data_IF_126742545324
#
_entry.id   IF_126742545324
#
_cell.length_a   1.000
_cell.length_b   1.000
_cell.length_c   1.000
_cell.angle_alpha   90.00
_cell.angle_beta   90.00
_cell.angle_gamma   90.00
#
_symmetry.space_group_name_H-M   'P 1'
#
loop_
_entity.id
_entity.type
_entity.pdbx_description
1 polymer ?
#
# COMPACT_ATOMS: atom_id res chain seq x y z
N UNK A 1 75.29 -4.86 -18.28
CA UNK A 1 74.22 -4.69 -17.55
C UNK A 1 72.88 -6.05 -17.37
N UNK A 2 73.27 -6.58 -16.41
CA UNK A 2 71.97 -7.68 -16.22
C UNK A 2 70.64 -6.94 -16.00
N UNK A 3 69.43 -7.56 -16.59
CA UNK A 3 68.61 -7.04 -16.39
C UNK A 3 67.71 -8.00 -16.60
N UNK A 4 67.78 -8.08 -14.68
CA UNK A 4 66.82 -8.56 -14.08
C UNK A 4 65.00 -8.25 -14.39
N UNK A 5 64.41 -9.44 -14.90
CA UNK A 5 62.87 -9.91 -14.09
C UNK A 5 61.89 -9.01 -14.46
N UNK A 6 61.02 -9.04 -15.32
CA UNK A 6 59.67 -8.72 -15.24
C UNK A 6 58.63 -9.91 -15.55
N UNK A 7 58.87 -10.66 -14.68
CA UNK A 7 57.48 -12.23 -14.60
C UNK A 7 56.61 -11.90 -13.19
N UNK A 8 55.89 -10.65 -13.84
CA UNK A 8 54.45 -11.12 -13.00
C UNK A 8 53.25 -10.17 -13.68
N UNK A 9 53.11 -11.92 -13.31
CA UNK A 9 51.32 -11.47 -13.30
C UNK A 9 50.32 -11.59 -14.64
N UNK A 10 50.19 -12.91 -15.57
CA UNK A 10 49.08 -13.06 -16.37
C UNK A 10 47.56 -14.09 -16.40
N UNK A 11 48.23 -13.84 -14.47
CA UNK A 11 47.06 -14.67 -13.86
C UNK A 11 45.34 -14.41 -13.63
N UNK A 12 45.77 -12.85 -13.94
CA UNK A 12 44.04 -12.28 -13.40
C UNK A 12 43.04 -12.23 -14.64
N UNK A 13 42.74 -13.41 -15.48
CA UNK A 13 41.97 -13.30 -16.65
C UNK A 13 41.00 -14.12 -16.06
N UNK A 14 40.92 -15.41 -14.98
CA UNK A 14 39.90 -16.58 -15.04
C UNK A 14 38.93 -16.08 -14.14
N UNK A 15 39.01 -15.06 -13.65
CA UNK A 15 37.57 -14.81 -12.39
C UNK A 15 36.49 -13.66 -12.95
N UNK A 16 36.65 -13.50 -14.02
CA UNK A 16 35.69 -12.41 -14.19
C UNK A 16 34.41 -12.73 -15.09
N UNK A 17 34.39 -14.41 -15.37
CA UNK A 17 33.00 -14.78 -16.17
C UNK A 17 32.02 -15.80 -14.84
N UNK A 18 32.59 -16.19 -13.63
CA UNK A 18 31.97 -16.74 -12.74
C UNK A 18 30.33 -16.23 -11.93
N UNK A 19 30.20 -14.52 -12.29
CA UNK A 19 28.95 -13.85 -11.93
C UNK A 19 27.79 -13.52 -12.84
N UNK A 20 27.94 -13.60 -13.85
CA UNK A 20 27.24 -13.25 -15.03
C UNK A 20 25.77 -14.65 -14.12
N UNK A 21 25.07 -14.36 -13.59
CA UNK A 21 23.66 -14.77 -13.59
C UNK A 21 23.34 -14.37 -14.51
N UNK A 22 22.72 -15.20 -15.86
CA UNK A 22 21.62 -14.75 -16.93
C UNK A 22 20.43 -14.38 -16.20
N UNK A 23 19.93 -12.77 -16.10
CA UNK A 23 19.04 -12.61 -15.83
C UNK A 23 17.62 -13.56 -17.07
N UNK A 24 18.10 -13.93 -18.02
CA UNK A 24 17.29 -14.76 -19.14
C UNK A 24 16.24 -15.64 -18.54
N UNK A 25 17.26 -16.12 -17.18
CA UNK A 25 16.92 -17.56 -16.54
C UNK A 25 15.55 -17.28 -15.80
N UNK A 26 15.53 -15.77 -15.34
CA UNK A 26 14.06 -15.12 -14.61
C UNK A 26 13.33 -14.44 -15.29
N UNK A 27 13.53 -14.90 -17.07
CA UNK A 27 12.48 -14.67 -17.59
C UNK A 27 10.56 -14.58 -16.88
N UNK A 28 10.39 -15.40 -15.38
CA UNK A 28 9.51 -15.54 -15.05
C UNK A 28 9.50 -15.30 -13.37
N UNK A 29 9.65 -14.22 -12.80
CA UNK A 29 10.12 -13.93 -11.97
C UNK A 29 8.63 -13.40 -11.24
N UNK A 30 7.23 -14.51 -11.33
CA UNK A 30 5.72 -14.53 -11.03
C UNK A 30 6.10 -13.76 -9.85
N UNK A 31 7.39 -13.57 -8.76
CA UNK A 31 7.15 -12.87 -7.11
C UNK A 31 8.40 -12.56 -6.90
N UNK A 32 8.55 -10.91 -7.63
CA UNK A 32 9.96 -10.58 -7.19
C UNK A 32 10.20 -10.67 -5.70
N UNK A 33 8.62 -10.02 -4.87
CA UNK A 33 8.70 -10.05 -3.18
C UNK A 33 9.35 -11.75 -2.60
N UNK A 34 9.36 -12.46 -3.68
CA UNK A 34 9.94 -13.83 -3.09
C UNK A 34 11.45 -14.37 -3.42
N UNK A 35 11.98 -13.31 -3.69
CA UNK A 35 13.49 -13.36 -4.61
C UNK A 35 14.27 -13.70 -3.07
N UNK A 36 15.29 -13.98 -3.03
CA UNK A 36 16.51 -13.89 -1.98
C UNK A 36 16.75 -12.83 -1.82
N UNK A 37 16.82 -12.24 -0.50
CA UNK A 37 17.50 -10.70 -0.22
C UNK A 37 18.57 -10.36 -0.84
N UNK A 38 19.16 -11.57 -1.04
CA UNK A 38 21.25 -11.39 -2.16
C UNK A 38 20.69 -11.33 -3.57
N UNK A 39 19.58 -12.12 -4.06
CA UNK A 39 19.03 -11.64 -5.42
C UNK A 39 18.77 -10.73 -5.56
N UNK A 40 18.08 -9.80 -4.71
CA UNK A 40 17.34 -9.00 -4.63
C UNK A 40 18.55 -7.86 -4.57
N UNK A 41 19.09 -8.20 -3.82
CA UNK A 41 20.13 -6.63 -3.55
C UNK A 41 21.12 -7.08 -4.75
N UNK A 42 21.53 -8.02 -5.47
CA UNK A 42 22.49 -8.41 -7.10
C UNK A 42 21.51 -7.72 -7.99
N UNK A 43 20.67 -7.79 -8.23
CA UNK A 43 19.68 -7.44 -8.99
C UNK A 43 19.79 -5.41 -8.90
N UNK A 44 19.50 -5.07 -7.66
CA UNK A 44 20.05 -4.05 -7.01
C UNK A 44 21.19 -3.63 -7.77
N UNK A 45 22.15 -3.98 -7.48
CA UNK A 45 23.48 -3.54 -7.61
C UNK A 45 23.42 -3.72 -9.07
N UNK A 46 22.88 -4.54 -10.52
CA UNK A 46 23.43 -4.56 -11.92
C UNK A 46 22.47 -3.35 -12.21
N UNK A 47 21.13 -2.84 -11.65
CA UNK A 47 20.27 -1.63 -12.24
C UNK A 47 20.66 -0.82 -12.22
N UNK A 48 21.54 -0.21 -11.25
CA UNK A 48 22.23 1.13 -10.95
C UNK A 48 22.84 1.83 -11.65
N UNK A 49 23.83 0.63 -12.53
CA UNK A 49 24.46 1.49 -13.37
C UNK A 49 25.88 2.24 -12.52
N UNK A 50 26.01 1.81 -10.82
CA UNK A 50 27.14 2.58 -10.34
C UNK A 50 28.43 1.89 -10.66
N UNK A 51 29.77 2.50 -11.53
CA UNK A 51 30.75 2.56 -11.70
C UNK A 51 31.89 1.55 -10.72
N UNK A 52 31.02 1.07 -9.39
CA UNK A 52 31.48 0.35 -8.78
C UNK A 52 31.42 -1.22 -8.09
N UNK A 53 31.40 -2.31 -8.74
CA UNK A 53 30.44 -3.29 -8.62
C UNK A 53 31.01 -3.97 -7.50
N UNK A 54 31.40 -3.81 -6.90
CA UNK A 54 32.10 -4.00 -5.20
C UNK A 54 31.65 -2.99 -3.73
N UNK A 55 31.52 -1.71 -4.42
CA UNK A 55 30.86 -1.14 -3.46
C UNK A 55 29.16 -0.71 -3.49
N UNK A 56 29.22 -1.75 -1.75
CA UNK A 56 27.07 -1.34 -1.79
C UNK A 56 27.30 0.04 -1.59
N UNK A 57 26.12 0.29 -2.82
CA UNK A 57 25.60 1.76 -2.34
C UNK A 57 25.04 2.14 -0.88
N UNK A 58 25.00 3.35 -0.12
CA UNK A 58 24.77 2.95 1.07
C UNK A 58 23.36 2.99 0.89
N UNK A 59 23.17 2.07 2.09
CA UNK A 59 21.67 1.56 2.46
C UNK A 59 20.46 1.97 1.85
N UNK A 60 20.55 3.27 2.23
CA UNK A 60 19.42 4.32 1.80
C UNK A 60 19.07 4.29 -0.09
N UNK A 61 19.96 3.71 -0.62
CA UNK A 61 19.40 3.86 -2.17
C UNK A 61 19.31 2.65 -2.84
N UNK A 62 18.46 1.44 -2.38
CA UNK A 62 17.97 0.55 -2.45
C UNK A 62 16.84 0.32 -2.42
N UNK A 63 15.80 0.46 -3.20
CA UNK A 63 14.78 -0.71 -3.07
C UNK A 63 13.31 -0.05 -4.15
N UNK A 64 12.54 0.99 -3.82
CA UNK A 64 11.47 1.11 -4.29
C UNK A 64 11.28 1.84 -5.69
N UNK A 65 11.97 2.74 -6.27
CA UNK A 65 12.82 3.37 -7.41
C UNK A 65 13.07 2.11 -8.63
N UNK A 66 13.98 1.06 -7.97
CA UNK A 66 14.38 -0.16 -8.66
C UNK A 66 13.12 -1.14 -9.02
N UNK A 67 12.62 -1.38 -7.89
CA UNK A 67 11.70 -2.51 -8.06
C UNK A 67 10.92 -1.71 -9.02
N UNK A 68 10.28 -0.43 -9.07
CA UNK A 68 9.46 -0.06 -9.91
C UNK A 68 10.33 -0.04 -11.29
N UNK A 69 11.57 0.41 -11.58
CA UNK A 69 11.91 -0.01 -13.05
C UNK A 69 12.31 -1.49 -13.32
N UNK A 70 12.26 -2.39 -12.69
CA UNK A 70 12.46 -3.45 -12.98
C UNK A 70 10.45 -3.78 -13.68
N UNK A 71 9.45 -3.62 -12.67
CA UNK A 71 8.44 -3.83 -13.23
C UNK A 71 8.01 -2.80 -14.27
N UNK A 72 8.22 -1.56 -14.68
CA UNK A 72 8.19 -0.98 -15.81
C UNK A 72 9.04 -1.31 -16.94
N UNK A 73 10.49 -2.03 -16.65
CA UNK A 73 11.14 -2.42 -18.35
C UNK A 73 10.75 -3.76 -18.23
N UNK A 74 10.25 -4.67 -17.62
CA UNK A 74 9.48 -5.69 -17.98
C UNK A 74 8.29 -6.26 -18.24
N UNK A 75 7.34 -5.17 -18.24
CA UNK A 75 6.01 -5.00 -18.80
C UNK A 75 5.07 -6.26 -18.35
N UNK A 76 5.33 -6.52 -17.21
CA UNK A 76 4.85 -7.59 -16.51
C UNK A 76 3.02 -7.58 -16.51
N UNK A 77 2.50 -8.10 -17.87
CA UNK A 77 1.17 -8.23 -17.70
C UNK A 77 0.70 -9.27 -17.23
N UNK A 78 1.77 -10.26 -16.22
CA UNK A 78 1.05 -11.46 -15.40
C UNK A 78 1.25 -11.25 -13.98
N UNK A 79 1.42 -10.17 -13.51
CA UNK A 79 1.40 -9.49 -11.93
C UNK A 79 0.02 -9.24 -11.85
N UNK A 80 -0.33 -9.97 -10.72
CA UNK A 80 -1.73 -10.24 -10.45
C UNK A 80 -1.56 -9.36 -8.99
N UNK A 81 -0.28 -9.19 -8.12
CA UNK A 81 -0.26 -8.65 -7.05
C UNK A 81 1.36 -8.09 -6.66
N UNK A 82 1.51 -6.56 -6.45
CA UNK A 82 2.83 -6.40 -6.14
C UNK A 82 2.49 -5.68 -3.93
N UNK A 83 3.70 -5.89 -3.95
CA UNK A 83 4.38 -5.38 -2.22
C UNK A 83 4.95 -4.37 -2.94
N UNK A 84 5.48 -3.13 -2.26
CA UNK A 84 6.52 -2.15 -2.36
C UNK A 84 6.92 -2.75 -1.72
N UNK A 85 7.43 -2.59 -0.10
CA UNK A 85 8.60 -2.94 0.48
C UNK A 85 8.31 -4.73 0.85
N UNK A 86 9.17 -5.51 0.14
CA UNK A 86 9.40 -6.90 0.28
C UNK A 86 9.64 -7.36 2.16
N UNK A 87 8.91 -7.57 2.54
CA UNK A 87 8.66 -8.34 4.16
C UNK A 87 10.18 -8.06 4.79
N UNK A 88 11.16 -8.85 3.78
CA UNK A 88 12.81 -8.90 4.50
C UNK A 88 13.18 -7.65 4.47
N UNK A 89 13.11 -6.72 4.14
CA UNK A 89 13.38 -5.26 3.70
C UNK A 89 12.47 -4.59 4.94
N UNK A 90 11.86 -4.76 5.21
CA UNK A 90 10.36 -3.84 6.68
C UNK A 90 11.48 -3.02 7.79
N UNK A 91 11.95 -4.33 8.33
CA UNK A 91 13.02 -3.70 9.16
C UNK A 91 14.49 -2.96 8.95
N UNK A 92 14.65 -3.30 7.23
CA UNK A 92 15.92 -1.96 7.37
C UNK A 92 15.43 -0.47 6.97
N UNK A 93 15.14 0.02 8.50
CA UNK A 93 14.71 1.86 8.66
C UNK A 93 15.81 2.50 7.59
N UNK A 94 15.70 2.47 6.18
CA UNK A 94 16.75 3.22 5.38
C UNK A 94 15.79 4.43 5.00
N UNK A 95 16.91 5.61 5.47
CA UNK A 95 16.13 7.05 5.22
C UNK A 95 16.70 6.69 4.13
N UNK A 96 15.35 6.83 2.50
CA UNK A 96 15.22 7.05 1.53
C UNK A 96 15.51 8.74 1.25
N UNK A 97 15.88 9.04 -0.16
CA UNK A 97 15.79 10.56 -0.32
C UNK A 97 14.53 10.54 -0.65
N UNK A 98 13.26 11.61 -0.33
CA UNK A 98 12.25 11.98 -0.69
C UNK A 98 12.07 11.99 -2.49
N UNK A 99 12.90 12.31 -3.29
CA UNK A 99 13.28 12.60 -4.48
C UNK A 99 13.39 11.18 -4.92
N UNK A 100 13.90 10.29 -4.51
CA UNK A 100 13.75 9.01 -5.19
C UNK A 100 12.46 8.19 -4.82
N UNK A 101 11.84 8.71 -3.94
CA UNK A 101 10.34 8.27 -3.62
C UNK A 101 9.27 8.28 -4.53
N UNK A 102 9.55 10.06 -4.87
CA UNK A 102 9.10 10.63 -5.91
C UNK A 102 8.70 9.82 -7.01
N UNK A 103 9.85 9.86 -7.86
CA UNK A 103 9.79 8.91 -8.77
C UNK A 103 9.54 7.73 -9.04
N UNK A 104 9.71 7.05 -7.63
CA UNK A 104 9.21 5.36 -7.72
C UNK A 104 7.63 5.78 -7.92
N UNK A 105 6.94 6.60 -7.19
CA UNK A 105 5.39 6.68 -7.49
C UNK A 105 5.02 7.21 -8.79
N UNK A 106 5.96 8.32 -9.59
CA UNK A 106 5.87 7.94 -10.70
C UNK A 106 5.51 7.14 -11.62
N UNK A 107 6.54 6.16 -11.31
CA UNK A 107 6.34 4.70 -11.94
C UNK A 107 5.34 4.14 -11.26
N UNK A 108 5.04 3.87 -10.53
CA UNK A 108 4.14 3.31 -10.05
C UNK A 108 2.80 3.96 -10.55
N UNK A 109 2.81 4.71 -10.68
CA UNK A 109 1.65 5.47 -11.05
C UNK A 109 1.02 5.23 -12.85
N UNK A 110 2.44 5.03 -13.19
CA UNK A 110 2.27 4.60 -14.71
C UNK A 110 1.74 2.90 -14.93
N UNK A 111 2.40 2.03 -13.94
CA UNK A 111 1.93 0.71 -13.70
C UNK A 111 0.61 0.72 -13.37
N UNK A 112 0.13 1.28 -12.60
CA UNK A 112 -1.43 1.31 -12.09
C UNK A 112 -2.04 1.31 -13.46
N UNK A 113 -1.47 2.40 -14.40
CA UNK A 113 -2.74 3.22 -15.29
C UNK A 113 -2.81 1.77 -16.73
N UNK A 114 -1.50 1.54 -16.82
CA UNK A 114 -1.35 0.47 -18.20
C UNK A 114 -1.69 -0.88 -17.61
N UNK A 115 -1.64 -1.21 -16.32
CA UNK A 115 -1.89 -2.88 -15.98
C UNK A 115 -3.09 -2.91 -16.19
N UNK A 116 -3.50 -4.33 -17.12
CA UNK A 116 -4.97 -4.70 -17.18
C UNK A 116 -4.70 -6.04 -16.42
N UNK A 117 -3.97 -6.67 -15.60
CA UNK A 117 -3.94 -7.83 -14.78
C UNK A 117 -3.51 -7.56 -13.30
N UNK A 118 -2.97 -6.38 -13.01
CA UNK A 118 -2.93 -6.03 -11.35
C UNK A 118 -4.68 -6.09 -10.59
N UNK A 119 -4.23 -7.00 -10.05
CA UNK A 119 -5.76 -6.55 -8.46
C UNK A 119 -5.65 -6.35 -7.52
N UNK A 120 -4.16 -6.83 -6.80
CA UNK A 120 -3.49 -6.03 -5.56
C UNK A 120 -2.40 -5.02 -5.68
N UNK A 121 -2.53 -4.36 -4.47
CA UNK A 121 -1.73 -3.67 -4.62
C UNK A 121 -0.75 -2.79 -3.15
N UNK A 122 -0.05 -3.35 -2.54
CA UNK A 122 0.22 -2.98 -0.83
C UNK A 122 1.79 -2.40 -1.23
N UNK A 123 0.98 -0.79 -0.63
CA UNK A 123 2.09 0.05 0.03
C UNK A 123 2.64 0.12 1.02
N UNK A 124 2.34 -1.43 2.21
CA UNK A 124 2.73 -1.31 3.45
C UNK A 124 3.90 -0.58 3.97
N UNK A 125 4.20 0.05 4.61
CA UNK A 125 5.15 0.52 5.28
C UNK A 125 6.60 1.45 4.16
N UNK A 126 5.05 2.63 3.23
CA UNK A 126 5.40 3.72 2.88
C UNK A 126 5.05 4.78 2.94
N UNK A 127 6.31 5.50 2.90
CA UNK A 127 5.10 7.25 3.73
C UNK A 127 4.52 7.51 2.06
N UNK A 128 3.63 7.98 2.13
CA UNK A 128 2.71 8.83 1.19
C UNK A 128 2.25 9.86 1.97
N UNK A 129 2.66 10.91 1.59
CA UNK A 129 2.30 12.44 2.10
C UNK A 129 0.96 12.49 0.65
N UNK A 130 0.93 14.07 1.18
CA UNK A 130 0.08 14.40 0.13
C UNK A 130 0.05 14.58 -1.47
N UNK A 131 1.29 14.76 -1.91
CA UNK A 131 2.16 14.54 -2.99
C UNK A 131 1.91 13.07 -3.67
N UNK A 132 2.35 12.21 -2.79
CA UNK A 132 2.57 10.70 -3.17
C UNK A 132 1.07 9.96 -3.75
N UNK A 133 0.17 10.64 -2.73
CA UNK A 133 -1.50 10.40 -2.93
C UNK A 133 -1.92 10.40 -4.20
N UNK A 134 -1.84 12.17 -4.27
CA UNK A 134 -1.92 12.83 -5.57
C UNK A 134 -1.58 11.49 -6.39
N UNK A 135 -0.14 11.26 -6.61
CA UNK A 135 0.04 10.73 -8.17
C UNK A 135 -0.74 9.03 -7.79
N UNK A 136 -1.09 8.40 -6.89
CA UNK A 136 -1.89 7.06 -7.14
C UNK A 136 -3.09 7.49 -7.07
N UNK A 137 -3.61 8.36 -6.87
CA UNK A 137 -5.26 8.80 -6.72
C UNK A 137 -5.81 8.84 -8.19
N UNK A 138 -4.65 9.86 -8.90
CA UNK A 138 -4.70 10.02 -10.85
C UNK A 138 -4.68 9.01 -11.22
N UNK A 139 -4.08 7.84 -10.94
CA UNK A 139 -4.01 6.51 -11.72
C UNK A 139 -5.23 5.77 -11.27
N UNK A 140 -5.92 6.00 -10.21
CA UNK A 140 -7.19 5.27 -9.61
C UNK A 140 -8.46 5.32 -10.67
N UNK A 141 -8.74 6.71 -11.07
CA UNK A 141 -9.53 7.13 -11.70
C UNK A 141 -9.66 6.27 -13.55
N UNK A 142 -8.62 5.95 -13.78
CA UNK A 142 -8.62 4.65 -14.98
C UNK A 142 -8.39 3.48 -14.87
N UNK A 143 -7.43 2.90 -13.44
CA UNK A 143 -7.74 1.65 -13.31
C UNK A 143 -8.93 0.60 -13.09
N UNK A 144 -9.12 -0.31 -13.78
CA UNK A 144 -10.13 -0.99 -13.39
C UNK A 144 -10.21 -2.29 -12.79
N UNK A 145 -9.15 -2.79 -12.94
CA UNK A 145 -8.37 -4.12 -12.39
C UNK A 145 -8.16 -4.09 -10.82
N UNK A 146 -7.74 -3.49 -10.36
CA UNK A 146 -7.38 -3.27 -9.12
C UNK A 146 -8.31 -3.28 -8.05
N UNK A 147 -8.73 -4.67 -7.14
CA UNK A 147 -9.32 -5.16 -6.38
C UNK A 147 -9.20 -4.69 -4.84
N UNK A 148 -8.26 -4.87 -4.41
CA UNK A 148 -7.29 -4.96 -3.31
C UNK A 148 -6.39 -3.84 -3.03
N UNK A 149 -6.40 -3.05 -2.09
CA UNK A 149 -4.81 -2.07 -1.95
C UNK A 149 -4.48 -2.14 -0.34
N UNK A 150 -3.51 -2.10 -0.03
CA UNK A 150 -3.03 -1.88 1.50
C UNK A 150 -2.24 -0.42 1.55
N UNK A 151 -2.61 0.04 2.55
CA UNK A 151 -1.76 1.44 2.99
C UNK A 151 -1.06 1.42 4.65
N UNK A 152 -1.07 0.19 4.89
CA UNK A 152 -1.05 0.18 6.49
C UNK A 152 0.34 0.82 7.12
N UNK A 153 0.51 1.59 7.70
CA UNK A 153 1.81 1.71 8.56
C UNK A 153 2.16 2.94 7.33
N UNK A 154 1.41 4.12 6.36
CA UNK A 154 2.06 4.89 5.52
C UNK A 154 2.41 6.13 5.81
N UNK A 155 2.14 6.92 7.13
CA UNK A 155 1.82 8.21 7.56
C UNK A 155 0.81 8.59 6.82
N UNK A 156 -0.30 8.32 6.58
CA UNK A 156 -1.62 8.64 5.99
C UNK A 156 -2.22 9.57 6.73
N UNK A 157 -2.19 10.87 6.93
CA UNK A 157 -2.52 12.11 7.83
C UNK A 157 -4.25 12.11 6.71
N UNK A 158 -4.53 13.47 7.26
CA UNK A 158 -6.01 14.48 6.99
C UNK A 158 -5.81 14.47 5.23
N UNK A 159 -4.60 15.23 5.15
CA UNK A 159 -4.67 15.55 3.71
C UNK A 159 -3.99 14.77 2.88
N UNK A 160 -3.34 13.61 3.07
CA UNK A 160 -3.18 12.57 1.75
C UNK A 160 -4.50 11.89 1.67
N UNK A 161 -5.04 11.05 2.67
CA UNK A 161 -6.46 10.35 2.49
C UNK A 161 -7.21 11.84 2.00
N UNK A 162 -7.18 12.54 2.01
CA UNK A 162 -8.41 13.55 1.23
C UNK A 162 -8.19 13.30 0.04
N UNK A 163 -6.59 13.35 -0.88
CA UNK A 163 -6.26 13.15 -1.92
C UNK A 163 -6.66 11.26 -2.66
N UNK A 164 -6.45 10.52 -1.93
CA UNK A 164 -6.92 9.26 -2.15
C UNK A 164 -8.12 9.05 -2.09
N UNK A 165 -9.07 9.67 -1.83
CA UNK A 165 -10.53 9.50 -1.56
C UNK A 165 -11.00 10.61 -2.83
N UNK A 166 -10.34 11.57 -3.79
CA UNK A 166 -10.70 11.79 -4.96
C UNK A 166 -11.09 10.75 -5.95
N UNK A 167 -9.70 10.12 -6.33
CA UNK A 167 -9.47 9.28 -6.82
C UNK A 167 -10.48 7.93 -6.76
N UNK A 168 -10.64 7.36 -5.73
CA UNK A 168 -12.05 6.36 -4.83
C UNK A 168 -13.05 7.03 -5.21
N UNK A 169 -13.25 8.02 -5.36
CA UNK A 169 -14.83 8.46 -5.58
C UNK A 169 -14.93 8.36 -6.50
N UNK A 170 -14.24 7.99 -7.65
CA UNK A 170 -14.22 7.96 -9.26
C UNK A 170 -14.16 5.90 -9.61
N UNK A 171 -13.41 5.33 -8.72
CA UNK A 171 -12.64 4.25 -9.13
C UNK A 171 -14.38 3.40 -8.97
N UNK A 172 -14.40 1.93 -9.74
CA UNK A 172 -15.22 1.49 -9.78
C UNK A 172 -15.10 -0.04 -9.18
N UNK A 173 -13.96 -0.52 -8.97
CA UNK A 173 -13.23 -1.64 -9.06
C UNK A 173 -12.68 -2.05 -7.95
N UNK A 174 -12.14 -1.05 -6.83
CA UNK A 174 -11.42 -1.53 -5.79
C UNK A 174 -12.82 -1.91 -4.87
N UNK A 175 -12.57 -2.91 -4.07
CA UNK A 175 -14.00 -3.33 -3.45
C UNK A 175 -13.38 -3.64 -1.72
N UNK A 176 -11.95 -3.59 -1.33
CA UNK A 176 -11.14 -3.64 -0.56
C UNK A 176 -9.88 -2.85 -0.34
N UNK A 177 -10.13 -2.10 1.24
CA UNK A 177 -8.59 -1.32 1.56
C UNK A 177 -8.71 -1.10 3.18
N UNK A 178 -7.11 -1.09 3.04
CA UNK A 178 -6.73 -1.44 4.47
C UNK A 178 -6.18 -0.13 4.68
N UNK A 179 -6.30 1.46 6.01
CA UNK A 179 -5.93 2.33 5.87
C UNK A 179 -5.41 2.10 7.49
N UNK A 180 -5.10 0.69 8.25
CA UNK A 180 -4.90 0.33 9.50
C UNK A 180 -3.71 1.09 9.04
N UNK A 181 -3.10 1.90 10.74
CA UNK A 181 -2.09 2.22 11.33
C UNK A 181 -1.57 3.30 11.18
N UNK A 182 -2.33 4.32 10.45
CA UNK A 182 -1.85 5.47 10.15
C UNK A 182 -2.20 6.76 10.97
N UNK A 183 -2.28 8.09 10.70
CA UNK A 183 -3.00 9.56 11.02
C UNK A 183 -3.81 10.12 10.81
N UNK A 184 -5.09 9.09 10.65
CA UNK A 184 -6.43 9.83 9.63
C UNK A 184 -7.15 10.51 10.75
N UNK A 185 -7.21 11.45 10.83
CA UNK A 185 -8.20 12.03 11.49
C UNK A 185 -9.52 12.19 11.97
N UNK A 186 -10.36 12.99 12.35
CA UNK A 186 -11.76 13.51 11.67
C UNK A 186 -11.97 13.80 10.91
N UNK A 187 -11.13 14.67 10.15
CA UNK A 187 -11.57 15.37 8.94
C UNK A 187 -11.49 14.07 7.60
N UNK A 188 -10.00 13.37 7.47
CA UNK A 188 -9.75 12.06 6.61
C UNK A 188 -11.04 11.40 6.74
N UNK A 189 -11.64 11.25 8.06
CA UNK A 189 -13.07 10.03 8.21
C UNK A 189 -13.75 11.07 7.46
N UNK A 190 -14.16 12.24 7.72
CA UNK A 190 -14.97 12.75 7.06
C UNK A 190 -15.24 12.76 5.53
N UNK A 191 -13.52 12.52 4.79
CA UNK A 191 -13.48 12.44 3.31
C UNK A 191 -13.75 11.29 2.99
N UNK A 192 -13.38 10.12 3.72
CA UNK A 192 -13.67 9.09 3.51
C UNK A 192 -15.52 8.52 3.46
N UNK A 193 -15.90 9.24 4.71
CA UNK A 193 -17.66 9.27 4.51
C UNK A 193 -18.60 9.42 3.78
N UNK A 194 -17.65 11.01 2.80
CA UNK A 194 -18.33 11.32 1.76
C UNK A 194 -18.07 10.47 0.05
N UNK A 195 -16.76 9.86 0.32
CA UNK A 195 -16.41 9.13 -0.42
C UNK A 195 -17.06 7.63 -0.83
N UNK A 196 -17.39 7.48 0.43
CA UNK A 196 -18.20 6.03 0.80
C UNK A 196 -20.32 6.79 -0.10
N UNK A 197 -20.59 7.17 0.27
CA UNK A 197 -21.88 7.92 -0.32
C UNK A 197 -22.27 8.03 -1.81
N UNK A 198 -20.80 8.00 -2.19
CA UNK A 198 -20.51 7.82 -3.97
C UNK A 198 -19.97 6.39 -4.32
N UNK A 199 -18.58 6.30 -4.06
CA UNK A 199 -18.52 5.53 -4.43
C UNK A 199 -19.35 3.81 -4.19
N UNK A 200 -19.11 3.06 -5.25
CA UNK A 200 -20.21 1.86 -5.01
C UNK A 200 -19.74 0.13 -5.36
N UNK A 201 -18.32 0.62 -5.09
CA UNK A 201 -17.47 -0.46 -5.68
C UNK A 201 -16.67 -1.31 -3.97
N UNK A 202 -16.55 -0.07 -2.78
CA UNK A 202 -16.10 -0.54 -1.82
C UNK A 202 -16.81 -1.34 -0.80
N UNK A 203 -16.35 -2.68 -0.44
CA UNK A 203 -16.98 -3.02 0.57
C UNK A 203 -16.33 -3.61 1.85
N UNK A 204 -15.37 -3.48 1.64
CA UNK A 204 -14.39 -3.47 3.03
C UNK A 204 -13.64 -2.50 3.17
N UNK A 205 -13.42 -1.66 3.84
CA UNK A 205 -12.40 -1.15 4.93
C UNK A 205 -12.09 -0.88 6.56
N UNK A 206 -10.88 -0.99 6.57
CA UNK A 206 -9.98 -1.27 7.37
C UNK A 206 -9.57 0.31 7.80
N UNK A 207 -9.99 0.75 8.94
CA UNK A 207 -9.64 2.14 9.48
C UNK A 207 -9.00 1.86 10.86
N UNK A 208 -8.43 0.71 11.41
CA UNK A 208 -8.15 0.51 12.91
C UNK A 208 -6.93 1.41 12.93
N UNK A 209 -6.31 1.28 14.21
CA UNK A 209 -5.52 2.10 14.66
C UNK A 209 -4.89 3.24 14.03
N UNK A 210 -5.97 4.76 14.20
CA UNK A 210 -5.94 5.90 13.44
C UNK A 210 -6.27 6.73 14.49
N UNK A 211 -6.76 8.17 14.37
CA UNK A 211 -6.79 8.86 15.27
C UNK A 211 -8.17 9.63 14.71
N UNK A 212 -9.35 9.15 14.50
CA UNK A 212 -10.65 9.23 13.85
C UNK A 212 -11.25 10.13 15.27
N UNK A 213 -11.61 9.67 16.53
CA UNK A 213 -12.03 10.42 17.43
C UNK A 213 -14.12 10.18 17.34
N UNK A 214 -14.24 10.88 17.98
CA UNK A 214 -15.79 11.32 17.95
C UNK A 214 -16.28 11.50 17.06
N UNK A 215 -15.84 12.73 16.40
CA UNK A 215 -16.16 13.69 15.51
C UNK A 215 -16.25 12.86 14.25
N UNK A 216 -15.10 11.86 13.95
CA UNK A 216 -14.84 11.59 12.92
C UNK A 216 -15.69 9.94 12.83
N UNK A 217 -16.07 9.44 13.97
CA UNK A 217 -17.03 8.43 14.15
C UNK A 217 -18.46 8.68 14.14
N UNK A 218 -18.53 10.17 14.07
CA UNK A 218 -20.13 10.53 13.96
C UNK A 218 -19.85 10.88 11.88
N UNK A 219 -19.14 11.40 11.51
CA UNK A 219 -19.18 11.34 10.13
C UNK A 219 -19.09 9.62 9.78
N UNK A 220 -18.58 9.30 10.09
CA UNK A 220 -18.78 7.26 9.60
C UNK A 220 -20.64 7.39 9.70
N UNK A 221 -21.16 7.31 10.97
CA UNK A 221 -22.21 7.48 11.06
C UNK A 221 -23.54 7.94 10.37
N UNK A 222 -23.49 9.13 9.97
CA UNK A 222 -23.94 9.30 8.59
C UNK A 222 -24.12 8.86 7.76
N UNK A 223 -22.45 7.95 7.70
CA UNK A 223 -22.78 7.11 5.69
C UNK A 223 -23.87 6.09 6.30
N UNK A 224 -23.92 5.59 7.66
CA UNK A 224 -24.50 4.49 7.93
C UNK A 224 -25.89 4.14 7.92
N UNK A 225 -26.68 6.09 8.06
CA UNK A 225 -27.34 5.97 8.17
C UNK A 225 -28.69 6.20 6.93
N UNK A 226 -27.55 5.93 5.54
CA UNK A 226 -27.82 6.25 4.49
C UNK A 226 -27.46 5.36 3.41
N UNK A 227 -26.35 4.59 3.50
CA UNK A 227 -26.07 3.76 2.42
C UNK A 227 -26.87 2.35 2.83
N UNK A 228 -27.19 2.02 1.41
CA UNK A 228 -28.12 0.66 1.85
C UNK A 228 -26.93 -0.83 1.25
N UNK A 229 -26.32 -0.73 1.12
CA UNK A 229 -25.38 -1.46 0.85
C UNK A 229 -24.41 -1.85 2.24
N UNK A 230 -23.96 -3.26 2.27
CA UNK A 230 -22.95 -3.85 3.05
C UNK A 230 -21.60 -3.41 2.76
N UNK A 231 -21.48 -2.05 3.31
CA UNK A 231 -19.92 -1.47 4.13
C UNK A 231 -19.23 -2.30 4.99
N UNK A 232 -18.24 -3.34 5.05
CA UNK A 232 -17.70 -3.74 6.63
C UNK A 232 -16.84 -2.75 6.85
N UNK A 233 -16.88 -2.17 8.10
CA UNK A 233 -15.88 -1.12 8.41
C UNK A 233 -15.60 -1.38 9.80
N UNK A 234 -13.72 -1.51 10.20
CA UNK A 234 -13.17 -1.63 11.29
C UNK A 234 -12.58 -0.45 12.00
N UNK A 235 -13.25 -0.05 13.24
CA UNK A 235 -12.81 1.73 13.40
C UNK A 235 -12.03 1.05 14.92
N UNK A 236 -11.52 0.03 15.09
CA UNK A 236 -10.71 -0.24 16.62
C UNK A 236 -9.70 0.69 16.51
N UNK A 237 -9.41 0.69 17.98
CA UNK A 237 -8.48 1.46 18.42
C UNK A 237 -8.29 2.91 17.63
N UNK A 238 -9.97 3.83 17.55
CA UNK A 238 -9.75 4.83 17.02
C UNK A 238 -9.84 6.23 17.40
N UNK A 239 -9.69 6.22 19.15
CA UNK A 239 -10.02 6.96 20.14
C UNK A 239 -11.47 7.24 20.47
N UNK A 240 -12.27 6.42 19.61
CA UNK A 240 -13.57 6.58 20.28
C UNK A 240 -14.10 6.44 21.32
N UNK A 241 -14.85 7.72 21.86
CA UNK A 241 -15.31 7.28 23.23
C UNK A 241 -16.95 6.98 22.77
N UNK A 242 -17.89 7.12 23.86
CA UNK A 242 -18.69 6.76 24.14
C UNK A 242 -20.25 7.74 23.06
N UNK A 243 -20.11 9.11 23.30
CA UNK A 243 -20.89 9.57 21.93
C UNK A 243 -20.80 8.97 20.59
N UNK A 244 -19.56 8.85 20.39
CA UNK A 244 -19.10 8.51 19.24
C UNK A 244 -19.70 7.44 18.51
N UNK A 245 -19.57 5.73 19.39
CA UNK A 245 -19.96 4.49 19.64
C UNK A 245 -21.77 5.04 19.58
N UNK A 246 -21.99 5.82 20.36
CA UNK A 246 -23.90 5.77 20.37
C UNK A 246 -24.22 6.81 19.10
N UNK A 247 -23.45 7.23 18.53
CA UNK A 247 -23.53 7.63 16.99
C UNK A 247 -24.06 6.86 16.04
N UNK A 248 -22.91 5.25 15.97
CA UNK A 248 -22.78 4.70 15.06
C UNK A 248 -24.00 3.66 15.08
N UNK A 249 -23.88 3.14 16.74
CA UNK A 249 -25.18 2.40 17.16
C UNK A 249 -26.70 3.18 16.42
N UNK A 250 -26.66 4.15 17.12
CA UNK A 250 -27.92 4.94 16.58
C UNK A 250 -28.24 5.24 15.30
N UNK A 251 -27.06 5.32 14.25
CA UNK A 251 -27.55 5.13 12.86
C UNK A 251 -27.73 3.85 12.52
N UNK A 252 -26.66 2.84 12.79
CA UNK A 252 -27.18 1.23 12.11
C UNK A 252 -28.64 0.87 12.71
N UNK A 253 -29.45 1.23 13.84
CA UNK A 253 -30.79 0.73 14.29
C UNK A 253 -31.75 2.19 13.45
N UNK A 254 -31.23 3.16 13.06
CA UNK A 254 -32.30 3.67 11.65
C UNK A 254 -32.15 3.29 10.50
N UNK A 255 -31.13 2.05 9.94
CA UNK A 255 -30.91 1.13 8.67
C UNK A 255 -31.94 0.69 9.00
N UNK A 256 -32.97 0.90 8.53
CA UNK A 256 -33.87 -0.76 8.71
C UNK A 256 -33.96 -1.91 7.63
N UNK A 257 -32.93 -1.46 6.14
CA UNK A 257 -33.10 -2.08 5.24
C UNK A 257 -32.33 -3.23 4.89
N UNK A 258 -32.22 -4.23 5.98
CA UNK A 258 -31.27 -5.64 5.89
C UNK A 258 -29.92 -5.48 5.95
N UNK A 259 -28.95 -4.11 5.41
CA UNK A 259 -27.42 -4.27 5.59
C UNK A 259 -27.18 -4.31 6.49
N UNK A 260 -26.09 -5.76 6.30
CA UNK A 260 -25.44 -6.09 7.45
C UNK A 260 -23.79 -5.63 7.28
N UNK A 261 -23.80 -4.21 7.70
CA UNK A 261 -22.51 -3.73 8.30
C UNK A 261 -21.99 -4.36 9.04
N UNK A 262 -20.60 -4.73 9.37
CA UNK A 262 -19.56 -5.28 10.40
C UNK A 262 -19.23 -4.41 10.74
N UNK A 263 -19.20 -4.16 12.33
CA UNK A 263 -18.41 -3.09 12.94
C UNK A 263 -17.13 -4.36 13.98
N UNK A 264 -15.94 -3.69 14.47
CA UNK A 264 -15.49 -3.83 15.47
C UNK A 264 -15.14 -2.98 15.98
N UNK A 265 -15.33 -2.67 17.56
CA UNK A 265 -15.37 -2.23 18.61
C UNK A 265 -13.66 -2.00 19.10
N UNK A 266 -13.55 -1.15 19.88
CA UNK A 266 -12.46 -1.61 21.02
C UNK A 266 -12.27 -2.42 22.24
N UNK A 267 -11.07 -2.57 21.36
CA UNK A 267 -10.72 -4.64 22.08
C UNK A 267 -11.79 -5.99 21.94
N UNK A 268 -11.91 -5.58 21.16
CA UNK A 268 -12.90 -6.97 20.53
C UNK A 268 -14.54 -6.89 20.42
N UNK A 269 -15.21 -5.65 20.95
CA UNK A 269 -16.01 -5.79 20.97
C UNK A 269 -16.77 -5.42 19.57
N UNK A 270 -17.59 -6.69 19.56
CA UNK A 270 -18.28 -6.78 17.88
C UNK A 270 -19.81 -6.87 18.16
N UNK A 271 -20.32 -5.68 17.50
CA UNK A 271 -21.69 -5.27 17.18
C UNK A 271 -22.16 -5.69 15.91
N UNK A 272 -23.26 -6.63 16.14
CA UNK A 272 -23.82 -7.71 15.02
C UNK A 272 -25.68 -7.12 15.66
N UNK A 273 -26.06 -6.25 13.94
CA UNK A 273 -28.00 -5.94 14.10
C UNK A 273 -28.29 -7.34 13.45
N UNK A 274 -29.13 -8.04 13.95
CA UNK A 274 -30.14 -8.87 13.22
C UNK A 274 -31.65 -9.08 13.31
N UNK A 275 -32.06 -8.60 12.40
CA UNK A 275 -33.65 -7.62 12.35
C UNK A 275 -34.35 -6.50 13.07
N UNK A 276 -33.43 -5.49 13.30
CA UNK A 276 -33.31 -4.34 13.90
C UNK A 276 -32.86 -4.56 15.00
N UNK A 277 -32.49 -5.51 15.99
CA UNK A 277 -32.13 -5.67 17.35
C UNK A 277 -30.66 -5.25 17.18
N UNK A 278 -29.61 -4.98 17.96
CA UNK A 278 -28.27 -4.85 17.45
C UNK A 278 -27.62 -5.29 19.21
N UNK A 279 -26.75 -6.59 18.83
CA UNK A 279 -26.52 -7.64 19.73
C UNK A 279 -25.02 -7.03 19.75
N UNK A 280 -24.18 -6.85 21.07
CA UNK A 280 -22.90 -6.73 21.40
C UNK A 280 -22.29 -7.87 21.74
N UNK A 281 -21.24 -8.45 21.32
CA UNK A 281 -20.53 -9.36 21.51
C UNK A 281 -18.88 -8.70 22.10
N UNK A 282 -19.38 -9.36 23.50
CA UNK A 282 -17.77 -9.14 23.84
C UNK A 282 -16.90 -10.23 23.34
N UNK A 283 -15.50 -9.95 23.11
CA UNK A 283 -14.65 -11.09 22.93
C UNK A 283 -14.44 -12.52 24.32
#
# INVERSE_FOLDING_TARGET
>A
MGNKQSIENNDNKNNKDNNKIILGDFKQIYEINFLPGTVLLKIFSMVNENDKPNELPSQSFYQLSLVCKLWRYYNFHSINSIKMVPERLENLLIPYKQSVLDQAFLSIQQIIENSTTLTTLDFSNIEIDKKRASLISMSLETNSTILSMNFEYCYLDNDSIIQLCRGLEKNKSIIELDFNNNKIGPQGALAIANMLKVNKSIETINLSNNEIGNQGAMSMADILKTTKRNVKLNLSSNHIGDEGVLAIVKARQQNNNGAKTSFIYKSGLKFTTVNGKSTVVCP
#
